data_IF_145630243966
#
_entry.id   IF_145630243966
#
_cell.length_a   1.000
_cell.length_b   1.000
_cell.length_c   1.000
_cell.angle_alpha   90.00
_cell.angle_beta   90.00
_cell.angle_gamma   90.00
#
_symmetry.space_group_name_H-M   'P 1'
#
loop_
_entity.id
_entity.type
_entity.pdbx_description
1 polymer ?
#
# COMPACT_ATOMS: atom_id res chain seq x y z
N UNK A 1 13.02 -12.96 -11.99
CA UNK A 1 12.21 -11.72 -11.52
C UNK A 1 11.49 -11.07 -12.40
N UNK A 2 10.36 -10.36 -11.94
CA UNK A 2 9.47 -9.32 -12.43
C UNK A 2 10.16 -8.24 -12.75
N UNK A 3 9.59 -7.73 -13.74
CA UNK A 3 9.64 -6.13 -14.07
C UNK A 3 10.26 -5.33 -12.82
N UNK A 4 8.94 -5.46 -12.43
CA UNK A 4 8.60 -4.44 -10.99
C UNK A 4 9.72 -4.91 -9.21
N UNK A 5 10.28 -6.23 -9.63
CA UNK A 5 11.02 -6.20 -8.25
C UNK A 5 12.77 -6.00 -8.48
N UNK A 6 12.78 -5.95 -9.96
CA UNK A 6 14.09 -5.57 -10.90
C UNK A 6 13.85 -4.53 -10.33
N UNK A 7 12.84 -3.33 -10.55
CA UNK A 7 12.79 -1.96 -10.35
C UNK A 7 13.05 -1.62 -9.30
N UNK A 8 12.26 -1.99 -8.17
CA UNK A 8 12.55 -2.37 -6.72
C UNK A 8 13.96 -1.96 -6.21
N UNK A 9 14.52 -3.45 -6.99
CA UNK A 9 15.75 -3.35 -6.86
C UNK A 9 17.11 -2.43 -6.65
N UNK A 10 16.69 -2.01 -8.68
CA UNK A 10 17.21 -0.55 -8.55
C UNK A 10 17.10 0.17 -7.90
N UNK A 11 15.99 0.83 -7.60
CA UNK A 11 15.70 1.88 -6.48
C UNK A 11 15.88 1.83 -4.82
N UNK A 12 15.95 0.90 -4.59
CA UNK A 12 17.46 0.51 -3.32
C UNK A 12 18.46 0.50 -3.69
N UNK A 13 19.30 -0.20 -4.75
CA UNK A 13 20.85 0.68 -5.08
C UNK A 13 21.02 1.67 -5.14
N UNK A 14 20.07 2.74 -5.71
CA UNK A 14 20.47 4.32 -5.77
C UNK A 14 19.90 4.98 -4.16
N UNK A 15 19.14 4.54 -3.34
CA UNK A 15 18.85 4.62 -1.72
C UNK A 15 20.24 4.41 -0.79
N UNK A 16 20.98 3.21 -1.29
CA UNK A 16 21.90 2.90 -0.46
C UNK A 16 23.16 3.69 -1.12
N UNK A 17 23.41 3.41 -2.28
CA UNK A 17 24.60 4.64 -2.82
C UNK A 17 24.49 5.69 -2.50
N UNK A 18 22.96 6.67 -2.29
CA UNK A 18 22.85 7.59 -1.35
C UNK A 18 23.05 7.34 -0.50
N UNK A 19 23.11 7.15 0.38
CA UNK A 19 23.75 7.22 1.88
C UNK A 19 24.88 6.24 1.71
N UNK A 20 25.75 5.99 1.48
CA UNK A 20 26.96 5.79 0.88
C UNK A 20 27.79 6.98 0.32
N UNK A 21 27.19 8.13 -0.14
CA UNK A 21 27.32 8.73 -0.72
C UNK A 21 28.48 8.97 -1.77
N UNK A 22 27.69 7.76 -3.04
CA UNK A 22 28.12 7.85 -4.38
C UNK A 22 28.09 9.11 -5.10
N UNK A 23 28.56 9.09 -6.43
CA UNK A 23 27.99 10.08 -7.60
C UNK A 23 26.87 10.25 -7.56
N UNK A 24 26.44 11.24 -7.26
CA UNK A 24 25.09 11.84 -8.12
C UNK A 24 24.32 11.28 -9.47
N UNK A 25 25.75 11.25 -10.40
CA UNK A 25 24.89 10.83 -11.82
C UNK A 25 24.61 9.51 -12.18
N UNK A 26 25.22 8.29 -10.96
CA UNK A 26 25.22 7.29 -10.95
C UNK A 26 23.65 6.61 -9.94
N UNK A 27 23.95 7.59 -8.98
CA UNK A 27 22.26 7.33 -8.26
C UNK A 27 21.48 7.40 -9.45
N UNK A 28 21.18 8.55 -9.81
CA UNK A 28 19.98 9.13 -10.81
C UNK A 28 20.25 8.08 -12.26
N UNK A 29 21.24 7.78 -12.63
CA UNK A 29 20.70 6.42 -13.41
C UNK A 29 19.98 5.09 -13.04
N UNK A 30 19.86 4.76 -11.88
CA UNK A 30 19.49 3.81 -10.97
C UNK A 30 18.12 3.78 -11.28
N UNK A 31 17.89 5.26 -10.38
CA UNK A 31 16.69 5.72 -10.09
C UNK A 31 15.69 5.63 -11.49
N UNK A 32 16.18 6.60 -12.64
CA UNK A 32 16.03 6.77 -13.74
C UNK A 32 15.53 5.44 -14.46
N UNK A 33 16.08 4.70 -14.43
CA UNK A 33 16.34 2.47 -14.90
C UNK A 33 15.04 2.11 -14.14
N UNK A 34 15.01 2.16 -13.20
CA UNK A 34 13.35 1.43 -12.21
C UNK A 34 12.67 2.44 -12.43
N UNK A 35 12.30 3.51 -12.79
CA UNK A 35 11.11 4.77 -13.20
C UNK A 35 10.91 3.93 -14.58
N UNK A 36 12.11 3.65 -15.61
CA UNK A 36 11.41 3.18 -16.67
C UNK A 36 11.03 1.89 -17.01
N UNK A 37 12.01 0.77 -16.02
CA UNK A 37 11.18 -0.24 -15.84
C UNK A 37 9.50 -0.86 -15.44
N UNK A 38 8.97 0.36 -14.70
CA UNK A 38 7.65 1.08 -14.32
C UNK A 38 7.04 1.20 -15.50
N UNK A 39 7.48 1.82 -15.98
CA UNK A 39 6.98 2.35 -16.90
C UNK A 39 6.72 1.88 -18.58
N UNK A 40 7.71 0.91 -18.56
CA UNK A 40 7.91 0.48 -19.89
C UNK A 40 6.27 -0.89 -20.24
N UNK A 41 5.63 -0.42 -21.32
CA UNK A 41 4.85 -0.64 -21.66
C UNK A 41 5.38 -2.72 -22.82
N UNK A 42 6.50 -2.42 -23.31
CA UNK A 42 7.16 -3.69 -23.76
C UNK A 42 7.31 -5.06 -22.51
N UNK A 43 7.45 -6.19 -23.53
CA UNK A 43 7.81 -7.18 -22.37
C UNK A 43 9.37 -7.10 -22.35
N UNK A 44 9.95 -7.28 -20.96
CA UNK A 44 10.91 -7.13 -20.96
C UNK A 44 11.94 -8.84 -21.07
N UNK A 45 10.98 -9.92 -20.92
CA UNK A 45 11.68 -11.52 -21.85
C UNK A 45 11.93 -10.94 -22.98
N UNK A 46 10.80 -10.23 -24.02
CA UNK A 46 11.46 -9.97 -25.55
C UNK A 46 12.20 -8.96 -25.43
N UNK A 47 12.81 -8.01 -24.98
CA UNK A 47 13.79 -6.90 -24.78
C UNK A 47 15.11 -7.50 -24.82
N UNK A 48 14.63 -8.36 -23.64
CA UNK A 48 16.49 -9.06 -23.30
C UNK A 48 16.42 -10.38 -24.24
N UNK A 49 15.90 -11.26 -24.79
CA UNK A 49 16.10 -12.08 -25.45
C UNK A 49 16.46 -11.28 -27.10
N UNK A 50 15.87 -10.23 -27.21
CA UNK A 50 16.51 -9.64 -28.80
C UNK A 50 17.32 -8.64 -28.17
N UNK A 51 17.98 -8.75 -27.46
CA UNK A 51 19.30 -7.81 -26.74
C UNK A 51 19.13 -6.01 -27.09
N UNK A 52 17.79 -5.67 -27.25
CA UNK A 52 17.44 -4.44 -27.63
C UNK A 52 17.06 -3.48 -26.48
N UNK A 53 17.38 -4.05 -25.06
CA UNK A 53 17.53 -3.20 -23.87
C UNK A 53 18.06 -1.78 -23.81
N UNK A 54 19.38 -2.45 -24.67
CA UNK A 54 20.25 -1.08 -24.47
C UNK A 54 19.38 0.14 -25.40
N UNK A 55 18.62 0.00 -26.03
CA UNK A 55 18.18 1.13 -27.20
C UNK A 55 17.25 1.75 -26.65
N UNK A 56 16.66 1.46 -24.67
CA UNK A 56 16.13 2.41 -24.10
C UNK A 56 16.58 3.42 -23.46
N UNK A 57 16.29 4.47 -23.94
CA UNK A 57 17.13 5.85 -23.41
C UNK A 57 17.20 5.71 -22.02
N UNK A 58 18.47 6.00 -21.88
CA UNK A 58 19.16 5.88 -20.25
C UNK A 58 19.16 4.40 -19.73
N UNK A 59 19.45 3.42 -20.37
CA UNK A 59 19.57 2.07 -20.13
C UNK A 59 21.31 2.06 -21.06
N UNK A 60 22.63 2.48 -20.05
CA UNK A 60 23.76 2.18 -20.36
C UNK A 60 24.10 0.69 -20.28
N UNK A 61 25.21 0.29 -20.85
CA UNK A 61 25.54 -1.06 -20.58
C UNK A 61 25.79 -1.58 -19.31
N UNK A 62 26.05 -1.01 -18.42
CA UNK A 62 26.53 -1.17 -16.95
C UNK A 62 24.67 -1.38 -16.77
N UNK A 63 23.82 -1.15 -16.67
CA UNK A 63 22.85 -0.88 -15.95
C UNK A 63 21.83 -2.16 -16.91
N UNK A 64 22.20 -2.38 -17.68
CA UNK A 64 21.72 -3.46 -18.88
C UNK A 64 22.17 -4.52 -18.43
N UNK A 65 23.49 -4.85 -18.03
CA UNK A 65 23.67 -6.11 -17.16
C UNK A 65 23.46 -6.47 -16.26
N UNK A 66 22.87 -5.53 -15.32
CA UNK A 66 22.63 -5.58 -14.12
C UNK A 66 20.71 -6.27 -13.99
N UNK A 67 20.19 -5.80 -14.95
CA UNK A 67 18.63 -6.17 -15.09
C UNK A 67 18.54 -7.54 -15.81
N UNK A 68 19.57 -7.67 -16.80
CA UNK A 68 19.76 -9.21 -17.22
C UNK A 68 20.36 -10.00 -16.17
N UNK A 69 21.36 -9.48 -15.13
CA UNK A 69 21.56 -10.67 -14.18
C UNK A 69 20.27 -10.88 -13.00
N UNK A 70 19.49 -9.62 -13.00
CA UNK A 70 18.46 -9.95 -11.75
C UNK A 70 17.07 -10.64 -12.68
N UNK A 71 17.04 -10.20 -13.50
CA UNK A 71 16.31 -11.07 -14.55
C UNK A 71 16.36 -12.42 -14.65
N UNK A 72 17.43 -13.39 -15.28
CA UNK A 72 17.60 -14.69 -15.45
C UNK A 72 18.33 -15.33 -14.00
N UNK A 73 19.35 -14.39 -12.58
CA UNK A 73 19.64 -15.24 -12.03
C UNK A 73 18.65 -15.15 -10.48
N UNK A 74 18.09 -13.74 -10.53
CA UNK A 74 16.99 -13.34 -9.60
C UNK A 74 18.10 -12.30 -8.23
N UNK A 75 19.58 -12.58 -8.66
CA UNK A 75 20.45 -12.01 -7.43
C UNK A 75 21.14 -11.24 -8.07
N UNK A 76 21.94 -10.24 -7.73
CA UNK A 76 22.69 -9.41 -7.59
C UNK A 76 23.88 -9.03 -6.81
N UNK A 77 25.12 -9.40 -6.98
CA UNK A 77 26.13 -9.52 -5.80
C UNK A 77 26.73 -7.97 -5.41
N UNK A 78 26.40 -7.21 -6.90
CA UNK A 78 26.19 -6.08 -6.38
C UNK A 78 25.75 -5.14 -5.49
N UNK A 79 24.67 -5.69 -5.28
CA UNK A 79 23.80 -5.19 -4.74
C UNK A 79 23.69 -5.88 -3.34
N UNK A 80 24.14 -6.93 -3.33
CA UNK A 80 24.39 -7.97 -1.78
C UNK A 80 25.50 -7.09 -1.00
N UNK A 81 26.48 -7.10 -1.84
CA UNK A 81 27.93 -5.93 -1.19
C UNK A 81 27.57 -4.73 -0.76
N UNK A 82 26.92 -4.41 -1.84
CA UNK A 82 26.76 -2.44 -1.31
C UNK A 82 25.62 -2.61 -0.17
N UNK A 83 24.64 -3.49 -0.06
CA UNK A 83 23.94 -3.72 1.58
C UNK A 83 24.73 -4.01 2.88
N UNK A 84 25.84 -4.98 2.66
CA UNK A 84 26.80 -5.00 3.43
C UNK A 84 27.47 -3.87 3.65
N UNK A 85 27.86 -3.29 2.84
CA UNK A 85 29.05 -1.95 2.64
C UNK A 85 28.17 -1.36 3.88
N UNK A 86 27.46 -1.06 3.92
CA UNK A 86 26.53 0.16 4.85
C UNK A 86 25.60 -0.79 6.03
N UNK A 87 26.38 0.35 7.17
CA UNK A 87 25.96 0.15 8.44
C UNK A 87 24.19 0.03 8.82
N UNK A 88 23.66 -1.28 9.11
CA UNK A 88 22.19 -1.91 9.25
C UNK A 88 20.92 -0.65 9.53
N UNK A 89 21.60 0.11 10.56
CA UNK A 89 21.41 0.76 11.72
C UNK A 89 20.74 2.06 10.95
N UNK A 90 21.70 3.02 9.67
CA UNK A 90 21.64 3.59 8.73
C UNK A 90 20.28 3.12 7.71
N UNK A 91 20.15 1.89 7.11
CA UNK A 91 19.14 1.16 6.58
C UNK A 91 17.94 1.61 7.05
N UNK A 92 18.26 1.00 8.83
CA UNK A 92 16.95 0.94 9.38
C UNK A 92 15.95 2.93 9.81
N UNK A 93 16.69 3.28 9.48
CA UNK A 93 16.72 4.73 9.66
C UNK A 93 15.67 4.97 8.10
N UNK A 94 15.99 4.43 7.16
CA UNK A 94 14.64 4.97 5.92
C UNK A 94 13.46 4.64 6.57
N UNK A 95 12.94 3.99 7.22
CA UNK A 95 11.84 3.25 7.54
C UNK A 95 11.06 4.55 8.72
N UNK A 96 11.95 5.82 8.68
CA UNK A 96 11.04 6.88 9.41
C UNK A 96 10.66 8.06 8.63
N UNK A 97 9.52 8.25 9.34
CA UNK A 97 8.86 9.25 8.12
C UNK A 97 9.28 10.82 8.17
N UNK A 98 9.67 11.21 6.53
CA UNK A 98 10.73 12.33 6.10
C UNK A 98 12.12 12.29 6.44
N UNK A 99 12.38 10.88 6.83
CA UNK A 99 14.08 11.29 6.85
C UNK A 99 14.21 9.95 6.02
N UNK A 100 15.03 10.79 4.44
CA UNK A 100 15.37 10.31 3.34
C UNK A 100 16.78 10.30 3.39
N UNK A 101 17.34 9.19 2.49
CA UNK A 101 18.84 9.11 2.33
C UNK A 101 19.63 10.10 3.01
N UNK A 102 19.21 10.83 2.08
CA UNK A 102 20.21 12.44 1.91
C UNK A 102 20.57 13.11 3.89
N UNK A 103 19.44 12.94 4.17
CA UNK A 103 19.68 13.38 5.82
C UNK A 103 20.12 12.67 6.56
N UNK A 104 19.77 11.33 6.34
CA UNK A 104 20.05 10.48 7.20
C UNK A 104 22.26 10.30 6.95
N UNK A 105 22.05 10.60 5.99
CA UNK A 105 24.03 10.72 5.35
C UNK A 105 24.40 12.25 6.42
N UNK A 106 23.47 13.15 6.50
CA UNK A 106 23.66 14.25 6.92
C UNK A 106 24.11 14.25 8.60
N UNK A 107 23.20 13.33 9.07
CA UNK A 107 22.89 13.04 10.37
C UNK A 107 24.02 12.39 10.69
N UNK A 108 24.39 11.52 10.32
CA UNK A 108 25.40 10.36 10.27
C UNK A 108 27.12 11.15 10.18
N UNK A 109 26.91 12.05 9.43
CA UNK A 109 28.38 12.77 9.06
C UNK A 109 28.82 13.49 9.76
N UNK A 110 27.35 14.74 10.19
CA UNK A 110 27.74 15.44 11.20
C UNK A 110 27.42 15.05 12.75
N UNK A 111 27.06 13.93 13.42
CA UNK A 111 26.92 13.64 14.92
C UNK A 111 27.03 12.24 15.19
N UNK A 112 27.48 11.80 14.17
CA UNK A 112 28.04 10.01 14.22
C UNK A 112 26.67 8.90 14.30
N UNK A 113 25.83 9.80 13.75
CA UNK A 113 24.32 8.78 14.55
C UNK A 113 24.44 7.54 13.04
N UNK A 114 24.49 6.43 14.00
CA UNK A 114 24.58 4.93 12.95
C UNK A 114 23.59 4.32 13.56
N UNK A 115 22.39 3.93 14.54
CA UNK A 115 21.14 4.05 14.80
C UNK A 115 19.83 4.99 15.40
N UNK A 116 19.42 3.90 15.71
CA UNK A 116 17.54 5.00 15.72
C UNK A 116 17.67 5.33 17.08
N UNK A 117 18.32 4.87 18.15
CA UNK A 117 18.75 4.98 19.38
C UNK A 117 19.62 6.04 19.78
N UNK A 118 20.38 6.34 18.65
CA UNK A 118 21.34 7.38 18.90
C UNK A 118 21.07 8.94 17.87
N UNK A 119 19.92 8.17 17.09
CA UNK A 119 19.16 9.11 16.48
C UNK A 119 18.36 9.84 17.41
N UNK A 120 17.65 8.97 18.30
CA UNK A 120 16.67 9.76 19.36
C UNK A 120 17.37 10.56 20.59
N UNK A 121 18.61 10.16 21.36
CA UNK A 121 18.94 11.02 21.52
C UNK A 121 19.48 12.11 20.82
N UNK A 122 19.94 11.89 19.84
CA UNK A 122 20.37 13.17 19.61
C UNK A 122 19.25 14.14 19.16
N UNK A 123 17.97 13.81 18.91
CA UNK A 123 16.89 14.42 19.24
C UNK A 123 16.59 15.46 20.42
N UNK A 124 16.74 14.20 21.57
CA UNK A 124 16.58 14.88 22.60
C UNK A 124 17.79 15.80 23.11
N UNK A 125 18.52 15.78 23.37
CA UNK A 125 19.62 16.60 23.54
C UNK A 125 19.86 17.36 22.54
N UNK A 126 18.47 17.37 21.89
CA UNK A 126 18.15 19.33 20.78
C UNK A 126 19.80 19.06 19.23
N UNK A 127 20.61 18.14 19.37
CA UNK A 127 21.53 18.22 18.37
C UNK A 127 21.10 18.02 17.05
N UNK A 128 20.25 17.47 16.82
CA UNK A 128 19.66 17.80 14.88
C UNK A 128 18.92 18.93 14.82
N UNK A 129 18.29 20.03 15.73
CA UNK A 129 17.89 20.90 15.30
C UNK A 129 18.43 22.08 15.18
N UNK A 130 19.76 21.86 15.35
CA UNK A 130 20.48 23.01 14.98
C UNK A 130 21.72 22.50 13.85
N UNK A 131 21.47 21.94 13.35
CA UNK A 131 22.10 21.31 12.16
C UNK A 131 21.66 22.23 10.74
N UNK A 132 22.61 22.26 9.68
CA UNK A 132 21.75 23.04 8.53
C UNK A 132 20.95 22.12 7.79
N UNK A 133 20.24 22.80 7.23
CA UNK A 133 19.03 22.09 6.43
C UNK A 133 17.92 21.33 7.66
N UNK A 134 18.22 21.36 8.79
CA UNK A 134 17.13 20.99 10.01
C UNK A 134 16.58 21.88 10.67
N UNK A 135 16.14 21.89 11.62
CA UNK A 135 15.22 23.26 12.75
C UNK A 135 14.52 22.15 13.21
N UNK A 136 13.74 22.97 14.28
CA UNK A 136 12.95 22.17 15.72
C UNK A 136 12.13 21.72 14.88
N UNK A 137 11.13 22.15 13.90
CA UNK A 137 9.97 21.40 13.33
C UNK A 137 10.71 19.83 12.89
N UNK A 138 11.72 19.70 12.11
CA UNK A 138 12.34 18.39 11.46
C UNK A 138 12.89 17.66 12.53
N UNK A 139 13.62 17.75 13.46
CA UNK A 139 13.77 17.11 14.65
C UNK A 139 12.47 16.75 15.53
N UNK A 140 11.36 17.72 15.87
CA UNK A 140 10.13 16.98 16.42
C UNK A 140 9.31 15.98 15.31
N UNK A 141 9.35 16.38 14.01
CA UNK A 141 9.15 15.16 13.49
C UNK A 141 9.79 13.60 13.24
N UNK A 142 11.25 14.05 13.51
CA UNK A 142 11.82 12.75 13.49
C UNK A 142 11.97 12.24 14.80
N UNK A 143 12.02 13.00 16.11
CA UNK A 143 11.73 12.01 17.12
C UNK A 143 10.14 11.43 17.20
N UNK A 144 9.08 12.49 16.80
CA UNK A 144 7.13 11.47 16.32
C UNK A 144 7.69 10.16 15.87
N UNK A 145 8.73 10.53 14.86
CA UNK A 145 8.47 9.38 13.45
C UNK A 145 9.36 7.89 14.48
N UNK A 146 10.35 8.40 15.27
CA UNK A 146 11.27 7.04 16.01
C UNK A 146 9.73 6.75 16.75
N UNK A 147 9.24 7.20 17.92
CA UNK A 147 8.98 6.70 18.89
C UNK A 147 7.32 6.35 18.54
N UNK A 148 6.83 6.54 16.78
CA UNK A 148 5.75 5.96 16.18
C UNK A 148 6.17 4.74 15.51
N UNK A 149 7.88 4.55 15.18
CA UNK A 149 8.18 3.42 14.36
C UNK A 149 7.81 1.87 14.70
N UNK A 150 7.86 1.85 15.91
CA UNK A 150 7.31 0.52 17.16
C UNK A 150 5.35 0.32 16.31
N UNK A 151 4.87 1.36 16.50
CA UNK A 151 3.54 1.79 16.01
C UNK A 151 3.69 1.39 14.47
N UNK A 152 3.95 2.17 13.52
CA UNK A 152 3.87 1.94 12.19
C UNK A 152 4.75 0.73 11.85
N UNK A 153 5.97 -0.01 12.52
CA UNK A 153 6.10 -1.24 11.76
C UNK A 153 5.20 -2.86 12.05
N UNK A 154 4.00 -2.36 12.83
CA UNK A 154 3.01 -3.28 13.08
C UNK A 154 2.14 -3.37 11.94
N UNK A 155 2.17 -3.99 10.32
CA UNK A 155 1.03 -4.00 9.77
C UNK A 155 0.04 -5.24 11.12
N UNK A 156 -1.22 -4.69 10.35
CA UNK A 156 -2.46 -5.54 11.41
C UNK A 156 -3.13 -6.75 10.46
N UNK A 157 -3.68 -7.61 11.16
CA UNK A 157 -3.92 -8.65 10.58
C UNK A 157 -5.45 -8.17 9.87
N UNK A 158 -5.97 -8.69 8.69
CA UNK A 158 -6.78 -7.98 8.06
C UNK A 158 -7.99 -8.27 9.08
N UNK A 159 -8.94 -9.74 10.02
CA UNK A 159 -9.36 -9.57 10.25
C UNK A 159 -9.27 -8.29 12.07
N UNK A 160 -8.92 -8.34 12.48
CA UNK A 160 -7.90 -7.04 14.12
C UNK A 160 -8.84 -6.08 13.31
N UNK A 161 -8.20 -5.69 11.81
CA UNK A 161 -8.75 -4.43 11.19
C UNK A 161 -10.03 -3.94 11.14
N UNK A 162 -10.40 -4.70 10.46
CA UNK A 162 -12.10 -5.17 10.20
C UNK A 162 -12.56 -5.08 11.50
N UNK A 163 -12.41 -4.87 12.98
CA UNK A 163 -13.40 -4.62 14.17
C UNK A 163 -13.11 -3.04 14.42
N UNK A 164 -12.16 -2.82 13.57
CA UNK A 164 -12.21 -0.94 13.61
C UNK A 164 -12.70 -0.68 12.21
N UNK A 165 -12.78 -1.20 11.30
CA UNK A 165 -12.98 -0.13 10.03
C UNK A 165 -14.83 -0.67 9.65
N UNK A 166 -15.36 -1.70 10.04
CA UNK A 166 -16.81 -1.90 9.85
C UNK A 166 -18.09 -1.39 10.91
N UNK A 167 -17.57 -0.70 11.72
CA UNK A 167 -18.25 0.48 12.65
C UNK A 167 -18.04 1.49 12.11
N UNK A 168 -16.99 1.92 11.59
CA UNK A 168 -16.70 3.53 11.14
C UNK A 168 -17.23 3.13 10.03
N UNK A 169 -17.26 2.35 9.17
CA UNK A 169 -18.28 2.40 7.92
C UNK A 169 -19.59 2.59 7.74
N UNK A 170 -20.47 2.07 8.84
CA UNK A 170 -21.66 1.70 8.78
C UNK A 170 -22.07 2.88 9.90
N UNK A 171 -21.34 4.08 10.56
CA UNK A 171 -21.85 5.10 11.60
C UNK A 171 -21.48 6.25 10.14
N UNK A 172 -20.48 5.69 9.09
CA UNK A 172 -20.64 6.95 7.74
C UNK A 172 -21.66 6.79 7.14
N UNK A 173 -22.22 5.61 6.61
CA UNK A 173 -23.50 5.16 6.04
C UNK A 173 -24.70 5.45 6.92
N UNK A 174 -24.48 6.02 7.82
CA UNK A 174 -25.58 6.52 9.37
C UNK A 174 -26.08 7.90 8.90
N UNK A 175 -24.32 8.96 8.38
CA UNK A 175 -24.58 9.96 8.49
C UNK A 175 -25.75 10.27 7.28
N UNK A 176 -26.69 11.48 7.67
CA UNK A 176 -27.29 12.03 6.72
C UNK A 176 -26.90 12.60 5.37
N UNK A 177 -25.84 12.99 5.99
CA UNK A 177 -24.43 13.77 4.88
C UNK A 177 -23.77 13.12 3.55
N UNK A 178 -24.10 11.41 3.69
CA UNK A 178 -23.09 10.58 3.31
C UNK A 178 -24.38 9.94 2.16
N UNK A 179 -24.14 9.94 0.28
CA UNK A 179 -24.54 9.34 -0.43
C UNK A 179 -24.09 7.86 -0.40
N UNK A 180 -23.15 7.90 -0.19
CA UNK A 180 -21.94 6.94 -0.58
C UNK A 180 -20.56 6.46 0.47
N UNK A 181 -20.48 5.33 0.80
CA UNK A 181 -19.28 4.81 1.17
C UNK A 181 -18.76 3.68 1.37
N UNK A 182 -17.53 3.84 1.13
CA UNK A 182 -16.65 2.26 1.01
C UNK A 182 -15.38 2.24 1.74
N UNK A 183 -15.10 1.05 1.86
CA UNK A 183 -13.71 0.97 2.68
C UNK A 183 -12.58 0.62 1.21
N UNK A 184 -11.69 1.51 1.12
CA UNK A 184 -10.67 1.59 0.51
C UNK A 184 -9.47 0.73 0.31
N UNK A 185 -8.12 0.86 -0.57
CA UNK A 185 -7.09 0.63 0.03
C UNK A 185 -6.62 -0.97 0.05
N UNK A 186 -5.81 -1.63 0.83
CA UNK A 186 -5.02 -2.61 1.22
C UNK A 186 -5.95 -3.29 1.89
N UNK A 187 -7.08 -3.02 2.85
CA UNK A 187 -8.23 -3.63 3.59
C UNK A 187 -9.37 -4.17 2.34
N UNK A 188 -9.59 -3.07 1.62
CA UNK A 188 -11.02 -3.55 0.46
C UNK A 188 -10.17 -4.69 -0.21
N UNK A 189 -8.94 -4.44 -0.86
CA UNK A 189 -8.33 -5.71 -1.32
C UNK A 189 -8.16 -7.01 -0.57
N UNK A 190 -8.91 -7.31 0.35
CA UNK A 190 -8.57 -8.59 1.99
C UNK A 190 -6.90 -8.85 1.47
N UNK A 191 -6.07 -7.83 1.62
CA UNK A 191 -4.96 -8.14 2.11
C UNK A 191 -4.58 -8.75 3.10
N UNK A 192 -4.19 -10.02 3.58
CA UNK A 192 -3.90 -10.40 5.10
C UNK A 192 -3.34 -9.74 5.88
N UNK A 193 -2.33 -9.03 5.55
CA UNK A 193 -1.71 -7.72 6.49
C UNK A 193 -2.14 -6.24 6.21
N UNK A 194 -2.94 -5.25 6.44
CA UNK A 194 -3.11 -4.38 6.36
C UNK A 194 -2.05 -2.83 7.00
N UNK A 195 -1.67 -2.09 6.54
CA UNK A 195 -0.85 -0.88 7.24
C UNK A 195 -1.80 0.30 7.79
N UNK A 196 -2.56 0.33 6.73
CA UNK A 196 -4.17 1.77 7.15
C UNK A 196 -5.34 1.04 6.78
N UNK A 197 -6.00 2.03 7.68
CA UNK A 197 -7.54 2.00 6.80
C UNK A 197 -7.84 3.48 5.74
N UNK A 198 -8.06 3.17 4.53
CA UNK A 198 -8.69 3.84 3.69
C UNK A 198 -10.67 3.51 3.73
N UNK A 199 -10.86 4.47 3.82
CA UNK A 199 -12.32 5.37 3.49
C UNK A 199 -12.66 6.75 2.68
N UNK A 200 -13.40 5.96 1.21
CA UNK A 200 -14.09 6.98 0.61
C UNK A 200 -15.12 7.11 0.50
N UNK A 201 -15.55 8.29 0.74
CA UNK A 201 -17.11 9.07 0.75
C UNK A 201 -17.44 10.10 -0.02
N UNK A 202 -18.68 9.73 -0.76
CA UNK A 202 -19.09 10.71 -1.62
C UNK A 202 -20.44 11.45 -0.46
N UNK A 203 -20.05 13.05 -0.40
CA UNK A 203 -20.86 13.77 -0.16
C UNK A 203 -20.72 15.51 -0.90
N UNK A 204 -21.49 16.06 -0.89
CA UNK A 204 -22.12 17.46 -0.97
C UNK A 204 -21.65 17.99 -0.04
N UNK A 205 -21.18 17.88 1.16
CA UNK A 205 -21.43 18.69 2.94
C UNK A 205 -20.35 17.97 3.98
N UNK A 206 -18.89 17.69 3.00
CA UNK A 206 -17.98 16.93 3.83
C UNK A 206 -17.28 17.64 5.50
N UNK A 207 -18.01 18.70 5.54
CA UNK A 207 -17.35 19.22 6.85
C UNK A 207 -17.87 18.59 7.80
N UNK A 208 -19.27 17.97 8.35
CA UNK A 208 -19.70 17.32 9.39
C UNK A 208 -19.79 15.94 9.27
N UNK A 209 -18.80 15.38 7.96
CA UNK A 209 -18.25 14.15 8.37
C UNK A 209 -16.77 13.87 8.68
N UNK A 210 -16.27 14.90 7.96
CA UNK A 210 -15.00 15.00 8.17
C UNK A 210 -15.15 15.27 10.27
N UNK A 211 -15.57 15.73 11.23
CA UNK A 211 -15.89 16.19 12.29
C UNK A 211 -15.97 14.81 13.05
N UNK A 212 -17.09 14.09 12.41
CA UNK A 212 -17.82 13.01 12.61
C UNK A 212 -16.61 11.74 12.36
N UNK A 213 -15.63 11.89 11.77
CA UNK A 213 -14.67 10.88 11.28
C UNK A 213 -13.55 11.31 12.60
N UNK A 214 -13.30 12.46 12.56
CA UNK A 214 -12.36 12.74 14.21
C UNK A 214 -12.58 12.34 14.89
N UNK A 215 -13.76 12.91 15.61
CA UNK A 215 -14.41 12.57 16.99
C UNK A 215 -14.78 11.06 17.18
N UNK A 216 -14.12 9.67 16.58
CA UNK A 216 -14.40 8.41 16.51
C UNK A 216 -13.87 7.72 17.77
N UNK A 217 -14.57 7.14 18.59
CA UNK A 217 -13.49 6.49 19.49
C UNK A 217 -12.84 5.78 19.55
N UNK A 218 -11.67 5.90 20.16
CA UNK A 218 -10.50 5.01 20.62
C UNK A 218 -9.75 5.79 19.74
N UNK A 219 -10.03 7.26 19.12
CA UNK A 219 -8.92 7.82 18.32
C UNK A 219 -7.86 8.35 19.39
N UNK A 220 -6.72 8.25 18.98
CA UNK A 220 -5.48 8.57 19.71
C UNK A 220 -4.84 10.33 19.35
N UNK A 221 -5.10 10.47 18.39
CA UNK A 221 -4.32 11.22 17.93
C UNK A 221 -5.45 11.82 16.26
N UNK A 222 -4.81 12.87 15.88
CA UNK A 222 -6.00 13.61 14.71
C UNK A 222 -4.55 14.24 13.63
N UNK A 223 -4.01 13.49 12.91
CA UNK A 223 -2.65 13.62 12.17
C UNK A 223 -3.32 14.91 10.88
N UNK A 224 -4.19 14.52 10.36
CA UNK A 224 -4.81 15.37 9.47
C UNK A 224 -6.31 16.04 9.59
N UNK A 225 -6.63 17.51 9.88
CA UNK A 225 -7.97 17.45 9.38
C UNK A 225 -7.93 18.67 8.43
N UNK A 226 -8.27 18.12 7.16
CA UNK A 226 -8.42 19.34 6.14
C UNK A 226 -10.41 18.91 5.64
N UNK A 227 -10.49 20.03 4.54
CA UNK A 227 -11.82 20.16 3.86
C UNK A 227 -12.35 18.92 3.43
N UNK A 228 -11.44 17.68 2.89
CA UNK A 228 -11.66 17.09 1.91
C UNK A 228 -11.05 15.81 2.65
N UNK A 229 -9.88 15.57 3.47
CA UNK A 229 -9.12 14.58 3.75
C UNK A 229 -8.56 14.36 5.54
N UNK A 230 -9.33 13.85 6.02
CA UNK A 230 -9.00 13.35 7.68
C UNK A 230 -8.21 12.30 7.68
N UNK A 231 -7.20 12.57 8.68
CA UNK A 231 -6.34 11.01 9.19
C UNK A 231 -6.54 11.04 11.08
N UNK A 232 -6.35 10.16 11.10
CA UNK A 232 -6.80 9.55 12.53
C UNK A 232 -5.68 8.39 13.02
N UNK A 233 -5.31 8.25 14.05
CA UNK A 233 -4.58 7.57 14.69
C UNK A 233 -5.24 6.76 16.17
N UNK A 234 -5.62 5.06 16.02
CA UNK A 234 -6.20 4.66 16.89
C UNK A 234 -5.22 4.27 17.81
N UNK A 235 -5.78 4.33 19.47
CA UNK A 235 -4.55 3.49 20.17
C UNK A 235 -3.62 2.40 19.82
N UNK A 236 -4.75 1.31 19.13
CA UNK A 236 -4.25 0.29 18.64
C UNK A 236 -2.82 0.43 17.75
N UNK A 237 -2.70 1.83 17.48
CA UNK A 237 -1.60 2.16 16.19
C UNK A 237 -1.73 2.34 15.11
N UNK A 238 -3.24 1.54 14.72
CA UNK A 238 -3.38 1.40 13.20
C UNK A 238 -4.10 2.99 12.65
N UNK A 239 -3.59 3.54 11.67
CA UNK A 239 -4.32 4.55 11.07
C UNK A 239 -5.09 4.40 9.75
N UNK A 240 -6.04 5.44 9.79
CA UNK A 240 -7.12 5.32 9.27
C UNK A 240 -6.97 6.85 8.59
N UNK A 241 -7.18 6.76 7.37
CA UNK A 241 -7.37 8.08 6.02
C UNK A 241 -9.21 8.25 5.84
N UNK A 242 -9.51 9.25 5.72
CA UNK A 242 -11.03 9.51 5.10
C UNK A 242 -10.90 10.48 4.08
N UNK A 243 -11.46 10.36 2.85
CA UNK A 243 -11.77 11.34 2.05
C UNK A 243 -12.63 11.87 1.14
N UNK A 244 -12.86 12.66 1.55
CA UNK A 244 -14.87 12.92 1.07
C UNK A 244 -14.54 13.63 -0.53
N UNK A 245 -15.43 12.87 -1.24
CA UNK A 245 -15.35 13.95 -2.36
C UNK A 245 -16.38 13.98 -3.17
N UNK A 246 -17.06 14.79 -3.94
CA UNK A 246 -18.38 14.70 -4.71
C UNK A 246 -18.56 13.54 -5.20
N UNK A 247 -20.18 13.96 -5.01
CA UNK A 247 -21.00 11.88 -5.63
C UNK A 247 -20.75 10.97 -6.66
N UNK A 248 -21.21 12.37 -7.86
CA UNK A 248 -20.55 11.65 -8.87
C UNK A 248 -18.95 11.82 -9.24
N UNK A 249 -18.20 12.00 -8.61
CA UNK A 249 -16.49 11.53 -8.66
C UNK A 249 -16.01 9.86 -7.56
N UNK A 250 -17.01 9.58 -6.73
CA UNK A 250 -17.02 8.44 -5.86
C UNK A 250 -16.58 7.50 -6.41
N UNK A 251 -17.35 6.67 -7.51
CA UNK A 251 -16.60 5.26 -8.29
C UNK A 251 -15.21 5.57 -8.97
N UNK A 252 -14.87 6.86 -9.47
CA UNK A 252 -13.43 6.81 -9.59
C UNK A 252 -12.37 7.06 -8.12
N UNK A 253 -13.23 8.08 -7.11
CA UNK A 253 -12.22 7.81 -6.28
C UNK A 253 -11.99 6.40 -5.49
N UNK A 254 -12.97 5.99 -5.58
CA UNK A 254 -13.39 4.05 -4.97
C UNK A 254 -12.09 3.57 -5.96
N UNK A 255 -12.20 3.36 -7.51
CA UNK A 255 -11.56 2.60 -8.02
C UNK A 255 -9.91 3.01 -7.54
N UNK A 256 -9.50 4.21 -7.66
CA UNK A 256 -8.09 4.88 -7.74
C UNK A 256 -7.49 4.20 -6.03
N UNK A 257 -7.82 4.81 -5.08
CA UNK A 257 -7.82 4.63 -3.60
C UNK A 257 -7.83 3.28 -3.54
N UNK A 258 -8.08 2.36 -3.79
CA UNK A 258 -9.10 0.79 -4.02
C UNK A 258 -7.69 0.52 -4.59
N UNK A 259 -6.78 0.90 -5.50
CA UNK A 259 -5.47 0.34 -5.74
C UNK A 259 -5.87 -1.10 -6.49
N UNK A 260 -4.42 -1.80 -6.88
CA UNK A 260 -3.28 -1.44 -5.91
C UNK A 260 -2.33 -0.27 -6.93
N UNK A 261 -1.36 -0.20 -6.33
CA UNK A 261 -0.74 1.44 -7.52
C UNK A 261 -0.53 0.55 -8.88
N UNK A 262 0.10 0.00 -8.69
CA UNK A 262 0.14 -1.39 -10.43
C UNK A 262 -1.01 -1.65 -10.70
N UNK A 263 -1.69 -2.08 -10.66
CA UNK A 263 -3.50 -2.23 -11.20
C UNK A 263 -3.84 -0.44 -11.38
N UNK A 264 -3.53 0.43 -10.90
CA UNK A 264 -3.82 1.94 -11.38
C UNK A 264 -2.73 2.25 -12.04
N UNK A 265 -1.83 2.01 -12.49
CA UNK A 265 -0.83 2.20 -13.46
C UNK A 265 -0.80 1.62 -14.92
N UNK A 266 -1.62 0.28 -14.88
CA UNK A 266 -2.12 -0.79 -16.02
C UNK A 266 -3.94 -0.23 -16.37
N UNK A 267 -4.44 0.34 -15.48
CA UNK A 267 -5.79 0.96 -15.81
C UNK A 267 -5.49 2.37 -16.65
N UNK A 268 -4.32 3.22 -16.32
CA UNK A 268 -4.34 4.24 -16.47
C UNK A 268 -3.41 3.83 -17.77
N UNK A 269 -2.72 3.14 -18.21
CA UNK A 269 -1.90 2.68 -19.66
C UNK A 269 -3.15 2.28 -20.52
N UNK A 270 -4.23 1.64 -20.39
CA UNK A 270 -5.47 1.37 -21.24
C UNK A 270 -6.25 2.19 -21.21
N UNK A 271 -6.87 3.19 -20.30
CA UNK A 271 -7.33 4.63 -20.62
C UNK A 271 -6.32 5.40 -21.66
N UNK A 272 -4.73 5.39 -21.96
CA UNK A 272 -3.93 6.15 -22.59
C UNK A 272 -4.15 5.48 -23.86
N UNK A 273 -4.12 4.64 -24.30
CA UNK A 273 -4.29 3.49 -25.62
C UNK A 273 -5.47 4.00 -25.87
N UNK A 274 -6.46 4.20 -25.18
CA UNK A 274 -8.05 4.78 -25.76
C UNK A 274 -8.28 6.17 -26.11
N UNK A 275 -7.19 6.99 -25.99
CA UNK A 275 -7.11 8.31 -25.81
C UNK A 275 -7.78 9.20 -24.89
N UNK A 276 -7.71 8.31 -23.71
CA UNK A 276 -8.65 8.84 -22.50
C UNK A 276 -7.03 9.07 -21.21
N UNK A 277 -7.38 9.74 -20.21
CA UNK A 277 -7.13 9.76 -19.33
C UNK A 277 -7.75 9.86 -17.79
N UNK A 278 -7.10 8.80 -17.49
CA UNK A 278 -8.02 8.09 -16.05
C UNK A 278 -7.48 8.62 -14.99
N UNK A 279 -8.41 9.08 -13.22
CA UNK A 279 -7.59 9.48 -12.34
C UNK A 279 -8.58 9.70 -11.31
N UNK A 280 -8.45 9.56 -10.09
CA UNK A 280 -9.61 9.69 -9.10
C UNK A 280 -10.46 10.64 -9.24
N UNK A 281 -10.21 11.77 -10.41
CA UNK A 281 -11.31 13.11 -10.06
C UNK A 281 -12.39 12.41 -11.31
N UNK A 282 -11.81 10.99 -12.57
CA UNK A 282 -12.69 11.07 -13.83
C UNK A 282 -11.93 9.81 -14.79
N UNK A 283 -12.44 10.43 -15.91
CA UNK A 283 -12.01 9.67 -17.11
C UNK A 283 -13.00 10.88 -18.06
N UNK A 284 -11.74 11.25 -18.57
CA UNK A 284 -11.59 12.14 -19.95
C UNK A 284 -10.99 12.05 -21.09
N UNK A 285 -11.13 12.61 -21.72
CA UNK A 285 -10.25 12.70 -23.32
C UNK A 285 -9.11 13.18 -22.76
N UNK A 286 -8.11 12.49 -23.59
CA UNK A 286 -6.61 12.74 -22.75
C UNK A 286 -6.12 14.22 -23.09
N UNK A 287 -6.67 14.76 -24.05
CA UNK A 287 -6.17 16.33 -25.19
C UNK A 287 -7.67 16.91 -24.25
N UNK A 288 -8.51 16.41 -23.43
CA UNK A 288 -9.46 17.99 -22.73
C UNK A 288 -8.85 18.29 -21.28
N UNK A 289 -8.84 19.46 -21.16
CA UNK A 289 -8.29 20.30 -20.02
C UNK A 289 -8.94 19.60 -18.85
N UNK A 290 -10.13 19.90 -18.71
CA UNK A 290 -10.93 20.11 -17.48
C UNK A 290 -11.13 18.07 -17.96
N UNK A 291 -12.14 17.75 -16.00
CA UNK A 291 -12.77 16.97 -15.68
C UNK A 291 -14.38 17.00 -16.00
N UNK A 292 -14.60 18.26 -16.28
CA UNK A 292 -16.14 18.44 -16.39
C UNK A 292 -16.74 17.93 -17.97
N UNK A 293 -16.33 17.80 -18.43
CA UNK A 293 -16.37 16.94 -20.01
C UNK A 293 -15.96 15.61 -19.84
N UNK A 294 -15.94 15.03 -18.90
CA UNK A 294 -15.62 14.16 -18.54
C UNK A 294 -16.54 12.59 -18.89
N UNK A 295 -16.34 11.42 -18.61
CA UNK A 295 -17.55 10.30 -19.18
C UNK A 295 -17.62 9.92 -17.54
N UNK A 296 -18.94 9.75 -17.24
CA UNK A 296 -19.68 9.90 -16.32
C UNK A 296 -19.43 7.91 -15.84
N UNK A 297 -19.78 7.70 -14.80
CA UNK A 297 -19.23 6.53 -14.20
C UNK A 297 -20.50 6.01 -12.71
N UNK A 298 -21.34 5.79 -12.53
CA UNK A 298 -22.01 5.39 -11.34
C UNK A 298 -21.83 4.23 -10.35
N UNK A 299 -20.85 3.45 -11.19
CA UNK A 299 -19.94 2.63 -10.33
C UNK A 299 -18.44 2.13 -11.27
N UNK A 300 -17.84 1.44 -10.38
CA UNK A 300 -16.33 0.70 -10.88
C UNK A 300 -16.84 -0.22 -12.49
N UNK A 301 -17.75 -1.12 -12.36
CA UNK A 301 -17.71 -1.78 -13.40
C UNK A 301 -18.65 -1.06 -14.68
N UNK A 302 -19.19 0.52 -14.30
CA UNK A 302 -18.77 0.95 -15.64
C UNK A 302 -17.59 2.13 -16.32
N UNK A 303 -16.81 2.02 -15.13
CA UNK A 303 -15.51 2.32 -15.46
C UNK A 303 -14.96 1.60 -15.95
N UNK A 304 -14.66 0.04 -15.79
CA UNK A 304 -13.94 -1.05 -16.64
C UNK A 304 -14.81 -1.34 -17.52
N UNK A 305 -16.15 -1.54 -18.01
CA UNK A 305 -17.16 -0.94 -19.36
C UNK A 305 -16.22 -0.45 -20.35
N UNK A 306 -16.05 0.60 -19.56
CA UNK A 306 -15.54 2.31 -20.66
C UNK A 306 -14.26 2.04 -21.33
N UNK A 307 -13.35 1.17 -20.46
CA UNK A 307 -12.04 0.82 -20.96
C UNK A 307 -12.34 -0.42 -21.63
N UNK A 308 -13.07 -1.04 -21.84
CA UNK A 308 -13.85 -2.43 -22.88
C UNK A 308 -13.04 -3.51 -22.06
N UNK A 309 -13.06 -3.31 -20.59
CA UNK A 309 -12.83 -4.38 -19.71
C UNK A 309 -13.46 -5.19 -19.38
N UNK A 310 -13.87 -6.40 -18.56
CA UNK A 310 -14.90 -6.79 -17.55
C UNK A 310 -14.78 -6.64 -16.25
N UNK A 311 -15.31 -6.38 -15.25
CA UNK A 311 -15.38 -6.38 -13.90
C UNK A 311 -13.96 -6.56 -12.94
N UNK A 312 -12.57 -6.20 -12.72
CA UNK A 312 -11.82 -6.96 -11.92
C UNK A 312 -12.34 -6.86 -10.03
N UNK A 313 -12.61 -7.91 -9.34
CA UNK A 313 -12.86 -8.17 -8.07
C UNK A 313 -11.43 -7.06 -7.46
N UNK A 314 -11.68 -6.33 -6.52
CA UNK A 314 -10.48 -5.73 -5.61
C UNK A 314 -9.67 -6.66 -5.49
N UNK A 315 -9.70 -8.00 -4.71
CA UNK A 315 -9.45 -8.80 -4.56
C UNK A 315 -8.23 -9.43 -5.68
N UNK A 316 -7.94 -9.40 -6.60
CA UNK A 316 -7.48 -9.74 -7.86
C UNK A 316 -6.81 -8.11 -8.36
N UNK A 317 -6.71 -7.04 -8.11
CA UNK A 317 -6.06 -6.00 -8.24
C UNK A 317 -4.53 -5.75 -7.97
N UNK A 318 -3.67 -6.94 -8.40
CA UNK A 318 -2.21 -6.80 -7.67
C UNK A 318 -1.18 -6.28 -8.74
N UNK A 319 -1.91 -6.12 -10.42
CA UNK A 319 -0.82 -5.78 -10.96
C UNK A 319 -0.21 -7.51 -11.68
N UNK A 320 -0.94 -8.53 -11.79
CA UNK A 320 -0.27 -9.72 -12.13
C UNK A 320 -1.05 -10.45 -12.88
N UNK A 321 -1.53 -9.64 -14.12
CA UNK A 321 -2.21 -10.42 -14.91
C UNK A 321 -3.69 -9.73 -15.50
N UNK A 322 -4.22 -9.37 -14.48
CA UNK A 322 -6.00 -9.30 -14.22
C UNK A 322 -6.34 -8.49 -15.33
N UNK A 323 -5.68 -7.41 -16.00
CA UNK A 323 -5.82 -6.46 -17.28
C UNK A 323 -6.58 -7.45 -18.42
N UNK A 324 -5.30 -8.23 -18.99
CA UNK A 324 -5.37 -9.27 -19.94
C UNK A 324 -6.88 -10.49 -19.75
N UNK A 325 -6.50 -11.16 -18.51
CA UNK A 325 -8.01 -12.10 -18.08
C UNK A 325 -9.10 -10.89 -18.36
N UNK A 326 -8.85 -9.66 -17.69
CA UNK A 326 -10.75 -9.27 -18.05
C UNK A 326 -10.75 -8.65 -19.42
N UNK A 327 -9.96 -8.60 -20.20
CA UNK A 327 -10.04 -8.35 -21.55
C UNK A 327 -10.58 -9.60 -22.16
N UNK A 328 -10.43 -10.85 -21.80
CA UNK A 328 -10.89 -11.94 -22.15
C UNK A 328 -12.04 -12.80 -21.80
N UNK A 329 -11.67 -13.54 -20.99
CA UNK A 329 -12.23 -14.70 -20.20
C UNK A 329 -13.08 -13.50 -19.36
N UNK A 330 -12.61 -12.59 -18.48
CA UNK A 330 -12.80 -12.13 -17.01
C UNK A 330 -12.58 -13.11 -16.32
N UNK A 331 -13.34 -13.24 -15.07
CA UNK A 331 -12.74 -14.20 -13.59
C UNK A 331 -14.37 -14.91 -13.70
N UNK A 332 -13.35 -15.97 -13.13
CA UNK A 332 -14.48 -16.92 -11.95
C UNK A 332 -15.21 -16.60 -10.77
N UNK A 333 -16.64 -16.93 -10.44
CA UNK A 333 -17.21 -16.07 -9.19
C UNK A 333 -15.98 -16.56 -8.02
N UNK A 334 -15.46 -15.44 -7.27
CA UNK A 334 -14.46 -16.15 -5.97
C UNK A 334 -15.11 -16.46 -4.93
N UNK A 335 -14.79 -17.08 -4.22
CA UNK A 335 -15.54 -17.86 -2.86
C UNK A 335 -15.63 -16.65 -1.80
N UNK A 336 -17.19 -17.16 -1.30
CA UNK A 336 -17.46 -16.04 -0.47
C UNK A 336 -17.89 -16.75 0.78
N UNK A 337 -18.46 -16.32 1.74
CA UNK A 337 -18.50 -16.79 3.40
C UNK A 337 -19.30 -17.94 3.08
N UNK A 338 -20.87 -17.48 2.46
CA UNK A 338 -21.65 -18.09 1.97
C UNK A 338 -21.70 -19.66 1.50
N UNK A 339 -20.60 -19.87 0.81
CA UNK A 339 -20.35 -20.91 -0.03
C UNK A 339 -19.57 -22.09 0.84
N UNK A 340 -19.26 -21.30 1.77
CA UNK A 340 -18.33 -22.44 3.21
C UNK A 340 -19.52 -23.11 3.43
N UNK A 341 -19.01 -25.18 3.42
CA UNK A 341 -20.66 -25.80 3.94
C UNK A 341 -19.63 -25.81 5.61
N UNK A 342 -18.60 -26.01 5.99
CA UNK A 342 -18.03 -25.99 7.09
C UNK A 342 -16.37 -26.12 7.04
N UNK A 343 -15.92 -26.10 8.38
CA UNK A 343 -14.37 -26.33 8.46
C UNK A 343 -14.48 -27.68 9.25
N UNK A 344 -12.29 -27.30 9.27
CA UNK A 344 -11.70 -28.31 10.00
C UNK A 344 -10.84 -27.98 10.89
N UNK A 345 -10.08 -28.91 11.51
CA UNK A 345 -8.99 -28.36 12.50
C UNK A 345 -9.27 -27.03 13.61
N UNK A 346 -10.55 -27.34 14.18
CA UNK A 346 -11.11 -26.70 15.14
C UNK A 346 -10.60 -27.06 16.56
N UNK A 347 -10.01 -26.72 17.77
CA UNK A 347 -9.42 -26.85 18.84
C UNK A 347 -10.67 -25.89 19.53
N UNK A 348 -11.58 -26.77 21.14
CA UNK A 348 -11.68 -26.20 22.19
C UNK A 348 -11.14 -25.74 23.38
N UNK A 349 -11.42 -25.96 24.28
CA UNK A 349 -11.20 -25.56 25.47
C UNK A 349 -10.67 -26.99 26.12
N UNK A 350 -10.85 -27.92 25.43
CA UNK A 350 -10.73 -29.48 26.00
C UNK A 350 -9.08 -29.68 25.29
N UNK A 351 -8.50 -28.77 25.04
CA UNK A 351 -7.02 -28.58 24.60
C UNK A 351 -6.64 -27.19 24.55
N UNK A 352 -6.16 -26.67 23.51
CA UNK A 352 -5.87 -24.91 23.49
C UNK A 352 -6.75 -24.24 23.18
N UNK A 353 -7.69 -24.44 22.62
CA UNK A 353 -8.87 -23.63 22.00
C UNK A 353 -9.15 -22.65 23.05
N UNK A 354 -10.13 -21.87 22.74
CA UNK A 354 -10.27 -20.54 23.64
C UNK A 354 -12.16 -20.53 23.48
N UNK A 355 -12.76 -21.31 23.22
CA UNK A 355 -14.23 -21.37 23.22
C UNK A 355 -14.71 -22.91 23.53
N UNK A 356 -15.57 -23.30 24.22
CA UNK A 356 -16.47 -24.59 24.59
C UNK A 356 -16.77 -25.52 23.19
N UNK A 357 -16.78 -26.58 23.18
CA UNK A 357 -17.15 -27.81 22.58
C UNK A 357 -18.80 -26.63 22.07
N UNK A 358 -19.54 -26.53 23.06
CA UNK A 358 -20.90 -25.93 22.97
C UNK A 358 -20.82 -24.34 21.83
N UNK A 359 -20.19 -23.89 22.84
CA UNK A 359 -20.24 -22.39 21.92
C UNK A 359 -19.57 -22.17 20.40
N UNK A 360 -18.85 -23.29 19.82
CA UNK A 360 -18.29 -23.45 18.86
C UNK A 360 -19.15 -24.18 17.85
N UNK A 361 -19.96 -25.15 18.70
CA UNK A 361 -21.04 -25.19 17.92
C UNK A 361 -22.49 -24.80 17.50
N UNK A 362 -22.73 -23.86 18.63
CA UNK A 362 -23.52 -23.12 18.53
C UNK A 362 -23.21 -21.76 17.02
N UNK A 363 -21.66 -21.14 17.23
CA UNK A 363 -21.43 -20.66 15.99
C UNK A 363 -21.45 -20.89 14.70
N UNK A 364 -20.91 -22.28 14.92
CA UNK A 364 -20.92 -23.35 13.77
C UNK A 364 -22.54 -23.27 12.78
N UNK A 365 -23.36 -23.25 13.77
CA UNK A 365 -25.39 -23.03 13.21
C UNK A 365 -25.29 -22.19 12.98
N UNK A 366 -24.88 -20.80 13.97
CA UNK A 366 -25.37 -19.45 13.19
C UNK A 366 -25.16 -19.29 12.04
N UNK A 367 -23.61 -20.10 11.24
CA UNK A 367 -23.03 -19.34 10.41
C UNK A 367 -23.93 -20.36 9.42
N UNK A 368 -24.73 -21.23 9.21
CA UNK A 368 -25.38 -22.38 8.68
C UNK A 368 -24.28 -23.30 8.32
N UNK A 369 -23.22 -23.56 8.48
CA UNK A 369 -22.37 -24.77 8.21
C UNK A 369 -23.36 -26.29 8.21
N UNK A 370 -22.95 -27.06 7.45
CA UNK A 370 -23.36 -28.24 7.34
C UNK A 370 -22.36 -29.30 8.80
N UNK A 371 -21.32 -29.07 8.79
CA UNK A 371 -20.28 -29.63 9.64
C UNK A 371 -19.13 -28.65 10.15
N UNK A 372 -18.52 -28.93 11.49
CA UNK A 372 -17.60 -28.48 11.78
C UNK A 372 -16.46 -29.61 12.09
N UNK A 373 -15.55 -29.68 12.14
CA UNK A 373 -14.07 -30.65 12.76
C UNK A 373 -13.92 -30.49 13.59
N UNK A 374 -14.05 -31.00 14.74
CA UNK A 374 -12.90 -30.87 15.91
C UNK A 374 -11.98 -31.26 16.03
N UNK A 375 -10.52 -31.17 16.47
CA UNK A 375 -8.96 -31.37 16.66
C UNK A 375 -8.79 -31.05 17.67
N UNK A 376 -9.09 -31.30 18.57
CA UNK A 376 -8.64 -30.67 20.00
C UNK A 376 -7.17 -32.26 19.87
N UNK A 377 -6.17 -31.76 20.53
CA UNK A 377 -4.78 -32.02 20.82
C UNK A 377 -5.16 -33.48 22.29
N UNK A 378 -4.40 -34.51 21.88
CA UNK A 378 -4.21 -35.49 23.17
C UNK A 378 -4.08 -34.98 24.17
N UNK A 379 -3.88 -35.76 25.23
CA UNK A 379 -3.38 -35.35 26.81
C UNK A 379 -2.06 -36.15 26.51
N UNK A 380 -1.11 -36.27 25.51
CA UNK A 380 0.18 -36.92 25.36
C UNK A 380 1.18 -36.02 24.22
N UNK A 381 -0.25 -34.77 24.03
CA UNK A 381 0.80 -33.63 23.29
C UNK A 381 1.27 -32.79 24.14
N UNK A 382 2.64 -32.41 23.64
CA UNK A 382 3.22 -31.27 24.54
C UNK A 382 3.30 -29.98 23.81
N UNK A 383 2.36 -29.02 24.23
CA UNK A 383 1.52 -27.37 24.35
C UNK A 383 2.53 -26.64 24.49
#
# INVERSE_FOLDING_TARGET
MTKREIADVLNDIATLMELKGENPFKIRAYSNGARKLETLDEDLDALIDEGTLSDIPGFGKALVEKVETLYKEGRLEFYETLKESIEPGLVLMLEIPGLGAKKIKALNKALGVTSIEALQKACEDNLVADLEGFGKKSQEKIAEGIKNREAYGKRHLWWRARAVADPILEGLLALSEVEKASHAGSFRRKREHVGDLDFIVGSSTPAPVMDWFVAQAGVKEVTAHGETKASVRFESGLQADLRVVPPKQFSFALHHFTGSKDHNVLMRQRALARGLSLSEWGLKPADAESFEDGLEADSEEAIFALLDLKFVPPELREGLGEIEAAEEAGFPDLLKVDDLRGVFHNHTTASDGRASLEEMTEAAQDLGWEYWGVADHSKASFQ
#
